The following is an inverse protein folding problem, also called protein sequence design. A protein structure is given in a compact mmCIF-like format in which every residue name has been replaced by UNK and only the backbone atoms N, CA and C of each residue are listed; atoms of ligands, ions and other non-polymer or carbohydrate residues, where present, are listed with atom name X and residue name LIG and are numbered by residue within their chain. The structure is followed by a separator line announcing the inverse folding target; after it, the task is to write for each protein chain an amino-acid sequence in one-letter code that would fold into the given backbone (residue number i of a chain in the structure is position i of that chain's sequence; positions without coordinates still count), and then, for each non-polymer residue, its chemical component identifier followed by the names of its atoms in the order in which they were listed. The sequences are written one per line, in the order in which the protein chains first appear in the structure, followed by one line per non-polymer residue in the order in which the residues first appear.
data_IF_231947518805
#
_entry.id   IF_231947518805
#
_cell.length_a   1.000
_cell.length_b   1.000
_cell.length_c   1.000
_cell.angle_alpha   90.00
_cell.angle_beta   90.00
_cell.angle_gamma   90.00
#
_symmetry.space_group_name_H-M   'P 1'
#
loop_
_entity.id
_entity.type
_entity.pdbx_description
1 polymer ?
#
# COMPACT_ATOMS: atom_id res chain seq x y z
N UNK A 1 -0.67 -2.23 3.96
CA UNK A 1 -1.05 -1.78 3.08
C UNK A 1 -2.21 -2.59 2.10
N UNK A 2 -2.11 -1.68 1.21
CA UNK A 2 -3.49 -1.79 0.12
C UNK A 2 -2.96 -2.04 -0.82
N UNK A 3 -4.14 -3.04 -1.71
CA UNK A 3 -3.40 -2.88 -3.19
C UNK A 3 -4.25 -2.18 -4.04
N UNK A 4 -3.85 -1.57 -4.84
CA UNK A 4 -4.49 -0.07 -5.63
C UNK A 4 -5.64 -0.73 -6.52
N UNK A 5 -5.88 -1.95 -6.72
CA UNK A 5 -7.32 -2.52 -7.05
C UNK A 5 -7.89 -3.01 -6.11
N UNK A 6 -7.40 -3.34 -4.83
CA UNK A 6 -8.06 -4.26 -3.74
C UNK A 6 -9.70 -3.07 -3.21
N UNK A 7 -9.78 -2.07 -3.44
CA UNK A 7 -10.80 -1.02 -3.04
C UNK A 7 -11.42 -0.19 -4.18
N UNK A 8 -12.79 0.18 -4.12
CA UNK A 8 -13.17 1.33 -4.38
C UNK A 8 -12.81 2.63 -4.32
N UNK A 9 -12.35 2.80 -4.39
CA UNK A 9 -11.48 4.49 -4.38
C UNK A 9 -12.15 5.33 -4.73
N UNK A 10 -12.79 6.79 -4.16
CA UNK A 10 -13.34 8.14 -4.69
C UNK A 10 -13.09 8.85 -3.80
N UNK A 11 -13.24 10.08 -4.19
CA UNK A 11 -13.04 11.51 -3.76
C UNK A 11 -14.20 11.63 -2.90
N UNK A 12 -13.95 12.94 -2.06
CA UNK A 12 -14.73 13.05 -1.21
C UNK A 12 -16.39 13.60 -1.89
N UNK A 13 -16.21 13.86 -3.15
CA UNK A 13 -17.55 14.11 -3.91
C UNK A 13 -17.90 12.79 -4.61
N UNK A 14 -17.39 11.59 -4.14
CA UNK A 14 -17.57 10.73 -4.51
C UNK A 14 -17.29 9.82 -5.61
N UNK A 15 -16.81 11.24 -6.88
CA UNK A 15 -16.13 10.15 -8.15
C UNK A 15 -15.69 9.33 -8.09
N UNK A 16 -14.66 9.16 -8.45
CA UNK A 16 -13.35 7.87 -8.84
C UNK A 16 -12.06 8.87 -8.66
N UNK A 17 -11.29 8.54 -7.77
CA UNK A 17 -10.13 8.90 -7.16
C UNK A 17 -9.27 8.05 -8.42
N UNK A 18 -8.37 9.36 -8.69
CA UNK A 18 -7.57 8.59 -9.97
C UNK A 18 -5.90 8.60 -9.05
N UNK A 19 -5.66 7.25 -8.75
CA UNK A 19 -4.55 6.22 -7.88
C UNK A 19 -2.89 6.62 -9.15
N UNK A 20 -3.28 6.72 -10.06
CA UNK A 20 -2.17 6.60 -10.75
C UNK A 20 -1.79 8.41 -11.00
N UNK A 21 -2.68 9.48 -10.91
CA UNK A 21 -2.23 10.53 -11.43
C UNK A 21 -1.99 11.24 -9.91
N UNK A 22 -2.64 10.75 -9.02
CA UNK A 22 -2.09 10.79 -7.33
C UNK A 22 -0.28 10.23 -7.34
N UNK A 23 -0.68 9.09 -7.54
CA UNK A 23 1.16 8.67 -7.68
C UNK A 23 2.05 9.40 -8.33
N UNK A 24 1.89 9.78 -9.92
CA UNK A 24 2.77 10.86 -10.58
C UNK A 24 2.80 11.89 -10.15
N UNK A 25 2.00 12.75 -9.37
CA UNK A 25 2.37 13.55 -8.76
C UNK A 25 3.40 13.75 -7.51
N UNK A 26 3.61 12.39 -7.45
CA UNK A 26 4.65 12.32 -6.21
C UNK A 26 6.28 12.91 -6.20
N UNK A 27 6.99 13.30 -5.55
CA UNK A 27 8.39 13.47 -5.99
C UNK A 27 9.01 12.41 -5.68
N UNK A 28 9.82 11.89 -6.17
CA UNK A 28 10.85 10.27 -6.07
C UNK A 28 11.20 10.39 -4.28
N UNK A 29 10.85 9.71 -3.76
CA UNK A 29 11.57 9.66 -2.13
C UNK A 29 10.31 10.46 -0.85
N UNK A 30 9.43 11.22 -1.20
CA UNK A 30 8.57 11.94 -1.03
C UNK A 30 7.12 11.37 -0.73
N UNK A 31 6.42 11.34 1.06
CA UNK A 31 5.82 10.66 0.89
C UNK A 31 4.66 11.18 0.23
N UNK A 32 3.42 10.65 -0.24
CA UNK A 32 2.15 11.67 -0.23
C UNK A 32 1.35 10.91 0.31
N UNK A 33 0.43 12.26 0.69
CA UNK A 33 -1.07 11.79 1.41
C UNK A 33 -2.03 12.58 1.06
N UNK A 34 -3.27 11.48 0.91
CA UNK A 34 -4.42 12.40 0.68
C UNK A 34 -5.70 12.02 1.96
N UNK A 35 -6.51 12.25 1.68
CA UNK A 35 -8.14 11.85 2.21
C UNK A 35 -8.74 11.08 1.53
N UNK A 36 -8.87 10.26 0.88
CA UNK A 36 -9.74 8.98 0.29
C UNK A 36 -11.20 8.85 0.93
N UNK A 37 -12.33 8.44 -0.33
CA UNK A 37 -13.30 7.68 0.58
C UNK A 37 -13.26 6.24 0.01
N UNK A 38 -13.19 5.05 0.93
CA UNK A 38 -13.76 3.68 0.36
C UNK A 38 -15.15 3.59 0.70
N UNK A 39 -15.00 3.47 -0.94
CA UNK A 39 -16.25 2.69 -1.39
C UNK A 39 -16.57 1.30 -1.58
N UNK A 40 -17.80 0.51 -1.41
CA UNK A 40 -18.01 -0.67 -1.42
C UNK A 40 -17.17 -1.66 -2.79
N UNK A 41 -16.75 -2.29 -2.46
CA UNK A 41 -16.03 -3.55 -3.68
C UNK A 41 -16.87 -4.60 -3.10
N UNK A 42 -17.48 -5.01 -4.33
CA UNK A 42 -18.02 -6.67 -4.15
C UNK A 42 -20.02 -6.84 -3.71
N UNK A 43 -20.38 -7.87 -3.45
CA UNK A 43 -21.49 -8.41 -3.73
C UNK A 43 -22.36 -8.34 -2.29
N UNK A 44 -21.44 -7.93 -1.22
CA UNK A 44 -21.97 -7.59 0.06
C UNK A 44 -22.77 -6.23 0.44
N UNK A 45 -23.58 -7.00 1.74
CA UNK A 45 -24.28 -5.59 2.35
C UNK A 45 -24.45 -3.99 2.15
N UNK A 46 -24.63 -3.08 1.28
CA UNK A 46 -24.08 -2.30 1.07
C UNK A 46 -23.90 -1.31 2.31
N UNK A 47 -22.63 -0.74 2.33
CA UNK A 47 -22.43 0.45 3.70
C UNK A 47 -22.22 1.93 3.21
N UNK A 48 -22.34 3.02 3.96
CA UNK A 48 -22.18 4.11 3.03
C UNK A 48 -20.63 4.63 2.93
N UNK A 49 -19.86 4.60 1.94
CA UNK A 49 -18.46 5.28 1.66
C UNK A 49 -18.04 5.74 2.93
N UNK A 50 -16.43 5.54 3.33
CA UNK A 50 -16.33 6.07 4.78
C UNK A 50 -14.80 6.93 4.31
N UNK A 51 -14.56 7.92 5.03
CA UNK A 51 -12.68 8.43 4.71
C UNK A 51 -11.89 7.37 5.23
N UNK A 52 -10.56 7.59 4.62
CA UNK A 52 -9.68 6.97 5.12
C UNK A 52 -8.40 7.98 4.61
N UNK A 53 -7.49 8.24 5.59
CA UNK A 53 -6.02 8.45 4.83
C UNK A 53 -5.54 7.57 4.42
N UNK A 54 -5.23 8.06 2.86
CA UNK A 54 -4.14 7.53 2.08
C UNK A 54 -2.74 7.77 2.20
N UNK A 55 -1.76 6.87 2.44
CA UNK A 55 -0.49 7.39 2.34
C UNK A 55 0.69 6.29 1.79
N UNK A 56 0.84 7.31 0.19
CA UNK A 56 1.63 6.82 -0.91
C UNK A 56 3.32 6.80 -0.02
N UNK A 57 4.10 5.36 -0.21
CA UNK A 57 5.21 5.58 0.13
C UNK A 57 6.21 5.42 -1.00
N UNK A 58 6.82 5.93 -1.62
CA UNK A 58 8.00 6.46 -2.62
C UNK A 58 8.85 5.06 -2.22
N UNK A 59 8.84 4.11 -2.91
CA UNK A 59 10.30 3.34 -2.67
C UNK A 59 11.52 3.77 -3.35
N UNK A 60 12.55 3.39 -2.79
CA UNK A 60 13.79 3.88 -3.65
C UNK A 60 14.23 3.75 -4.61
N UNK A 61 14.71 3.64 -5.80
CA UNK A 61 14.61 3.67 -7.22
C UNK A 61 15.38 1.97 -7.34
N UNK A 62 16.29 1.94 -6.54
CA UNK A 62 16.65 0.65 -6.41
C UNK A 62 15.10 -1.16 -5.88
N UNK A 63 14.60 -0.64 -4.95
CA UNK A 63 13.36 -1.08 -4.50
C UNK A 63 12.32 -1.30 -5.50
N UNK A 64 12.28 -0.07 -5.77
CA UNK A 64 11.06 -0.07 -7.10
C UNK A 64 11.39 -0.89 -8.58
N UNK A 65 12.51 -1.03 -8.41
CA UNK A 65 13.14 -1.85 -10.00
C UNK A 65 13.10 -3.31 -9.29
N UNK A 66 13.27 -3.83 -7.87
CA UNK A 66 13.35 -4.91 -7.62
C UNK A 66 12.07 -5.44 -7.27
N UNK A 67 10.77 -4.86 -7.08
CA UNK A 67 9.70 -5.07 -6.85
C UNK A 67 8.75 -5.38 -8.36
N UNK A 68 9.20 -4.31 -9.37
CA UNK A 68 8.95 -4.43 -10.53
C UNK A 68 8.90 -5.71 -11.30
N UNK A 69 10.54 -5.99 -11.32
CA UNK A 69 10.89 -7.28 -11.69
C UNK A 69 10.22 -8.55 -11.13
N UNK A 70 10.04 -8.56 -9.82
CA UNK A 70 9.50 -9.39 -8.93
C UNK A 70 8.64 -9.42 -9.49
N UNK A 71 7.68 -8.74 -9.42
CA UNK A 71 6.28 -8.40 -10.27
C UNK A 71 6.49 -9.46 -11.67
N UNK A 72 6.79 -8.66 -12.43
CA UNK A 72 7.08 -9.26 -13.60
C UNK A 72 7.26 -10.85 -13.71
N UNK A 73 8.11 -11.54 -13.06
CA UNK A 73 8.42 -12.61 -13.15
C UNK A 73 7.72 -13.59 -12.50
N UNK A 74 6.88 -12.94 -11.52
CA UNK A 74 5.79 -13.90 -10.92
C UNK A 74 4.46 -13.86 -11.89
N UNK A 75 4.24 -12.96 -12.82
CA UNK A 75 2.76 -13.31 -13.43
C UNK A 75 3.33 -13.70 -14.83
N UNK A 76 5.05 -13.41 -15.13
CA UNK A 76 4.94 -14.22 -16.14
C UNK A 76 5.66 -16.12 -16.15
N UNK A 77 5.56 -16.51 -14.77
CA UNK A 77 5.53 -17.87 -14.42
C UNK A 77 3.60 -18.20 -14.34
N UNK A 78 2.96 -17.48 -14.05
CA UNK A 78 1.57 -17.60 -13.69
C UNK A 78 0.77 -17.56 -15.45
N UNK A 79 1.74 -17.07 -16.64
CA UNK A 79 1.01 -17.04 -17.57
C UNK A 79 0.16 -15.42 -17.93
N UNK A 80 0.47 -14.49 -17.23
CA UNK A 80 -0.32 -13.16 -17.22
C UNK A 80 0.57 -11.90 -17.88
N UNK A 81 -0.39 -11.12 -17.84
CA UNK A 81 0.00 -9.94 -18.41
C UNK A 81 0.37 -9.03 -17.65
N UNK A 82 1.07 -8.40 -17.13
CA UNK A 82 1.19 -6.97 -16.35
C UNK A 82 0.34 -5.48 -16.85
N UNK A 83 -0.34 -5.15 -16.55
CA UNK A 83 -1.05 -3.83 -16.99
C UNK A 83 0.19 -2.55 -16.40
N UNK A 84 0.41 -1.70 -17.38
CA UNK A 84 1.14 -0.68 -17.38
C UNK A 84 1.36 -0.25 -15.30
N UNK A 85 -0.40 0.46 -15.29
CA UNK A 85 -0.63 1.07 -13.77
C UNK A 85 -0.42 0.03 -12.74
N UNK A 86 -0.59 -1.38 -13.43
CA UNK A 86 0.08 -2.16 -11.60
C UNK A 86 1.81 -1.84 -11.79
N UNK A 87 1.99 -1.99 -12.47
CA UNK A 87 4.07 -1.82 -12.81
C UNK A 87 4.40 -0.24 -11.91
N UNK A 88 3.55 0.54 -12.67
CA UNK A 88 3.54 2.33 -11.89
C UNK A 88 3.48 1.79 -10.82
N UNK A 89 2.07 1.45 -10.35
CA UNK A 89 2.07 1.21 -8.47
C UNK A 89 3.33 0.53 -7.85
N UNK A 90 3.71 -0.57 -8.48
CA UNK A 90 4.69 -1.24 -8.13
C UNK A 90 5.82 -0.79 -7.11
N UNK A 91 5.93 0.87 -7.92
CA UNK A 91 7.08 2.04 -7.19
C UNK A 91 6.71 2.35 -5.96
N UNK A 92 5.52 2.15 -5.61
CA UNK A 92 5.11 2.86 -4.12
C UNK A 92 4.44 1.43 -2.93
N UNK A 93 4.09 2.18 -1.93
CA UNK A 93 3.99 0.91 -0.86
C UNK A 93 2.46 1.86 -0.52
N UNK A 94 1.19 1.52 -0.08
CA UNK A 94 -0.35 2.41 -0.47
C UNK A 94 -0.13 1.77 1.17
N UNK A 95 -0.45 2.76 2.14
CA UNK A 95 -0.85 2.37 3.32
C UNK A 95 -2.51 3.23 3.52
N UNK A 96 -2.95 2.69 4.12
CA UNK A 96 -4.14 3.11 4.56
C UNK A 96 -4.49 3.28 6.11
N UNK A 97 -4.95 4.31 6.61
CA UNK A 97 -4.72 4.63 7.47
C UNK A 97 -6.12 5.41 8.61
N UNK A 98 -6.80 5.09 9.76
CA UNK A 98 -7.58 5.91 10.69
C UNK A 98 -6.63 7.35 11.24
N UNK A 99 -5.51 6.92 11.36
CA UNK A 99 -4.54 8.06 12.37
C UNK A 99 -4.64 9.10 11.68
N UNK A 100 -4.78 10.13 12.46
CA UNK A 100 -5.16 11.49 12.47
C UNK A 100 -4.17 12.29 11.98
N UNK A 101 -3.88 13.52 11.00
CA UNK A 101 -2.41 13.74 10.94
C UNK A 101 -2.15 14.64 11.71
N UNK A 102 -2.79 15.63 12.32
CA UNK A 102 -2.25 16.13 13.47
C UNK A 102 -1.36 15.52 14.37
N UNK A 103 -1.70 14.56 15.09
CA UNK A 103 -1.04 13.55 15.69
C UNK A 103 -0.28 12.71 15.03
N UNK A 104 -0.14 12.40 13.95
CA UNK A 104 0.73 11.40 13.36
C UNK A 104 1.06 11.90 11.52
N UNK A 105 2.28 12.20 11.46
CA UNK A 105 2.86 12.38 10.23
C UNK A 105 2.90 11.43 9.11
N UNK A 106 2.83 11.41 7.87
CA UNK A 106 2.72 10.40 7.08
C UNK A 106 4.16 9.04 7.14
N UNK A 107 5.32 9.89 7.27
CA UNK A 107 6.52 9.76 7.66
C UNK A 107 6.06 8.56 9.16
N UNK A 108 5.83 9.24 10.01
CA UNK A 108 5.76 8.16 11.75
C UNK A 108 4.96 6.92 10.92
N UNK A 109 4.08 6.92 10.34
CA UNK A 109 2.94 6.00 9.67
C UNK A 109 3.50 5.01 9.10
N UNK A 110 4.61 5.30 8.14
CA UNK A 110 5.51 5.02 7.54
C UNK A 110 6.94 4.33 7.93
N UNK A 111 7.35 4.73 8.94
CA UNK A 111 8.01 4.27 10.09
C UNK A 111 7.65 3.18 10.54
N UNK A 112 6.05 3.45 11.49
CA UNK A 112 5.79 1.91 11.74
C UNK A 112 4.90 0.87 11.01
N UNK A 113 5.00 1.24 9.65
CA UNK A 113 4.66 0.45 9.18
C UNK A 113 5.98 -0.51 8.60
N UNK A 114 6.67 -0.24 8.63
CA UNK A 114 8.31 -0.75 8.55
C UNK A 114 8.83 -1.56 10.02
N UNK A 115 8.19 -1.10 11.09
CA UNK A 115 8.54 -2.21 12.02
C UNK A 115 7.72 -3.60 11.59
N UNK A 116 6.98 -3.80 10.82
CA UNK A 116 5.77 -4.83 10.74
C UNK A 116 6.83 -5.85 10.24
N UNK A 117 7.88 -5.76 9.60
CA UNK A 117 8.68 -7.15 9.51
C UNK A 117 9.44 -7.30 10.92
N UNK A 118 10.43 -6.16 10.63
CA UNK A 118 11.38 -6.41 12.62
C UNK A 118 10.58 -7.35 13.14
N UNK A 119 9.28 -6.78 13.57
CA UNK A 119 8.52 -7.38 14.55
C UNK A 119 8.28 -8.78 14.11
N UNK A 120 7.88 -9.35 12.90
CA UNK A 120 7.79 -10.74 12.57
C UNK A 120 9.14 -11.48 13.00
N UNK A 121 10.51 -10.63 12.35
CA UNK A 121 11.18 -11.48 12.06
C UNK A 121 12.25 -11.48 13.51
N UNK A 122 11.68 -11.05 14.98
CA UNK A 122 12.39 -11.02 16.05
C UNK A 122 11.33 -11.91 16.73
N UNK A 123 9.77 -12.52 16.26
CA UNK A 123 9.03 -13.95 16.75
C UNK A 123 9.49 -14.85 16.34
N UNK A 124 9.81 -14.94 14.58
CA UNK A 124 10.97 -15.93 13.99
C UNK A 124 12.39 -16.52 14.97
N UNK A 125 12.44 -15.15 14.82
CA UNK A 125 14.01 -15.54 16.03
C UNK A 125 13.70 -16.13 17.31
N UNK A 126 12.66 -15.35 17.50
CA UNK A 126 12.69 -16.48 19.42
C UNK A 126 12.49 -17.74 19.02
N UNK A 127 10.90 -18.05 18.50
CA UNK A 127 10.03 -19.03 18.25
C UNK A 127 11.69 -20.16 17.97
N UNK A 128 12.21 -19.81 17.18
CA UNK A 128 13.89 -20.75 17.51
C UNK A 128 14.79 -21.26 18.47
N UNK A 129 15.02 -19.77 19.08
CA UNK A 129 15.50 -19.97 20.53
C UNK A 129 15.07 -20.39 21.10
N UNK A 130 13.62 -20.32 21.43
CA UNK A 130 12.57 -21.45 22.70
C UNK A 130 12.47 -22.55 21.68
N UNK A 131 12.45 -23.29 20.94
CA UNK A 131 11.76 -24.45 20.78
C UNK A 131 10.27 -24.65 20.69
N UNK A 132 9.85 -23.29 20.17
CA UNK A 132 8.69 -22.85 20.22
C UNK A 132 7.76 -23.51 18.92
N UNK A 133 8.47 -24.22 17.60
CA UNK A 133 7.70 -24.68 17.20
C UNK A 133 7.49 -26.55 16.61
N UNK A 134 7.29 -26.81 17.66
CA UNK A 134 6.36 -27.74 18.24
C UNK A 134 5.20 -27.98 18.13
#
# INVERSE_FOLDING_TARGET
RVHWRGLRWLTAEGMRFDMMGFLRGLDCGKNGETTVMIGNSGNKKAGAPFPARLIAVSLPPEKALISKTRLLSENRRKGRVVQAETLEAAGHVLLLTSLPEDEYSAEQVADCYRLRWQIELAFKRLKSLLHLDA
#
